data_IF_250324496126
#
_entry.id   IF_250324496126
#
_cell.length_a   1.000
_cell.length_b   1.000
_cell.length_c   1.000
_cell.angle_alpha   90.00
_cell.angle_beta   90.00
_cell.angle_gamma   90.00
#
_symmetry.space_group_name_H-M   'P 1'
#
loop_
_entity.id
_entity.type
_entity.pdbx_description
1 polymer ?
#
# COMPACT_ATOMS: atom_id res chain seq x y z
N UNK A 1 -1.04 -26.36 23.69
CA UNK A 1 -1.79 -25.43 22.93
C UNK A 1 -0.13 -25.98 21.67
N UNK A 2 -0.03 -26.14 20.94
CA UNK A 2 0.82 -26.46 19.46
C UNK A 2 1.62 -25.05 19.26
N UNK A 3 2.94 -25.12 19.81
CA UNK A 3 3.73 -24.33 19.66
C UNK A 3 4.02 -24.21 17.86
N UNK A 4 3.37 -23.15 17.10
CA UNK A 4 3.62 -23.56 15.34
C UNK A 4 5.12 -23.55 15.41
N UNK A 5 5.91 -24.44 14.43
CA UNK A 5 7.75 -24.08 14.43
C UNK A 5 7.41 -23.06 13.57
N UNK A 6 8.85 -22.22 13.74
CA UNK A 6 8.95 -21.11 13.33
C UNK A 6 8.82 -20.80 11.99
N UNK A 7 9.11 -22.14 11.48
CA UNK A 7 9.02 -22.45 9.54
C UNK A 7 6.89 -21.99 9.38
N UNK A 8 6.51 -22.73 10.10
CA UNK A 8 5.26 -22.82 9.91
C UNK A 8 4.62 -21.17 9.92
N UNK A 9 5.44 -20.28 11.09
CA UNK A 9 4.82 -18.98 11.25
C UNK A 9 5.56 -18.45 9.75
N UNK A 10 6.55 -18.52 9.68
CA UNK A 10 7.05 -17.88 8.06
C UNK A 10 6.83 -17.80 6.85
N UNK A 11 6.12 -19.63 6.68
CA UNK A 11 5.13 -19.86 5.68
C UNK A 11 3.79 -18.74 5.57
N UNK A 12 3.41 -19.05 6.76
CA UNK A 12 1.94 -18.22 7.09
C UNK A 12 1.86 -17.00 7.03
N UNK A 13 3.34 -16.38 7.24
CA UNK A 13 3.32 -14.67 7.00
C UNK A 13 3.37 -14.50 5.76
N UNK A 14 4.24 -15.03 4.62
CA UNK A 14 4.47 -15.14 3.41
C UNK A 14 3.31 -15.31 2.63
N UNK A 15 2.37 -16.05 2.80
CA UNK A 15 0.96 -16.32 2.80
C UNK A 15 -0.04 -15.42 2.68
N UNK A 16 0.10 -14.80 4.06
CA UNK A 16 -1.17 -13.78 4.20
C UNK A 16 -0.22 -12.54 3.82
N UNK A 17 0.96 -12.03 3.35
CA UNK A 17 2.05 -10.78 2.25
C UNK A 17 1.14 -11.15 0.79
N UNK A 18 1.43 -12.40 0.06
CA UNK A 18 1.03 -12.95 -1.01
C UNK A 18 -0.31 -12.90 -1.17
N UNK A 19 -1.04 -12.95 -0.84
CA UNK A 19 -2.69 -12.12 -0.38
C UNK A 19 -2.74 -11.00 -0.12
N UNK A 20 -1.92 -10.26 0.02
CA UNK A 20 -2.33 -8.65 0.42
C UNK A 20 -2.79 -8.27 1.73
N UNK A 21 -2.84 -9.06 2.62
CA UNK A 21 -3.29 -9.13 3.81
C UNK A 21 -1.92 -8.66 4.97
N UNK A 22 -0.66 -8.00 4.35
CA UNK A 22 0.06 -6.60 5.09
C UNK A 22 -0.74 -5.26 5.16
N UNK A 23 -0.89 -5.22 6.31
CA UNK A 23 -1.45 -3.68 6.77
C UNK A 23 -0.45 -2.37 5.82
N UNK A 24 0.93 -2.87 6.01
CA UNK A 24 2.06 -1.84 5.80
C UNK A 24 3.18 -2.80 5.05
N UNK A 25 4.11 -2.52 4.25
CA UNK A 25 4.77 -2.67 3.57
C UNK A 25 6.02 -2.01 2.88
N UNK A 26 7.22 -2.44 3.33
CA UNK A 26 8.52 -1.31 2.80
C UNK A 26 9.52 -2.36 2.47
N UNK A 27 10.06 -1.77 1.49
CA UNK A 27 11.36 -2.23 0.73
C UNK A 27 12.54 -1.59 1.04
N UNK A 28 13.41 -2.42 1.14
CA UNK A 28 14.91 -2.45 2.24
C UNK A 28 15.33 -2.56 0.99
N UNK A 29 16.99 -2.44 1.26
CA UNK A 29 17.89 -2.19 0.10
C UNK A 29 18.51 -3.69 0.15
N UNK A 30 18.52 -3.90 -0.97
CA UNK A 30 19.56 -5.35 -1.06
C UNK A 30 18.13 -6.44 -1.47
N UNK A 31 16.98 -6.10 -1.65
CA UNK A 31 16.08 -7.15 -1.94
C UNK A 31 15.38 -7.54 -0.80
N UNK A 32 15.10 -7.10 0.20
CA UNK A 32 14.52 -7.39 1.38
C UNK A 32 12.89 -6.37 1.89
N UNK A 33 12.31 -6.67 2.45
CA UNK A 33 10.98 -6.11 2.76
C UNK A 33 10.63 -6.35 4.89
N UNK A 34 9.86 -5.40 4.35
CA UNK A 34 9.45 -5.17 6.06
C UNK A 34 7.88 -5.21 5.95
N UNK A 35 7.47 -5.81 6.18
CA UNK A 35 6.17 -6.12 6.65
C UNK A 35 4.96 -6.03 7.82
N UNK A 36 4.21 -5.20 8.06
CA UNK A 36 3.36 -5.27 9.31
C UNK A 36 1.96 -6.62 9.10
N UNK A 37 2.05 -7.37 9.81
CA UNK A 37 0.74 -8.26 9.11
C UNK A 37 -0.13 -8.77 10.55
N UNK A 38 -1.52 -8.86 10.05
CA UNK A 38 -2.13 -8.90 11.40
C UNK A 38 -2.81 -10.62 10.79
N UNK A 39 -2.82 -11.72 12.19
CA UNK A 39 -3.09 -12.67 11.98
C UNK A 39 -4.54 -12.61 12.15
N UNK A 40 -5.65 -12.59 11.77
CA UNK A 40 -7.04 -12.72 12.08
C UNK A 40 -7.62 -14.24 12.63
N UNK A 41 -6.59 -15.41 12.50
CA UNK A 41 -6.16 -16.78 13.08
C UNK A 41 -6.21 -16.40 14.62
N UNK A 42 -5.14 -15.85 14.85
CA UNK A 42 -4.57 -16.15 16.14
C UNK A 42 -4.72 -14.74 16.69
N UNK A 43 -5.35 -13.64 16.01
CA UNK A 43 -5.67 -12.47 16.39
C UNK A 43 -4.26 -11.55 17.07
N UNK A 44 -3.17 -12.18 16.45
CA UNK A 44 -1.74 -11.37 17.00
C UNK A 44 -1.25 -10.68 15.26
N UNK A 45 -0.20 -9.70 16.00
CA UNK A 45 0.23 -9.11 15.04
C UNK A 45 1.59 -9.33 14.69
N UNK A 46 2.20 -9.33 13.43
CA UNK A 46 3.59 -9.48 13.46
C UNK A 46 4.08 -8.00 12.46
N UNK A 47 5.65 -8.29 12.84
CA UNK A 47 6.44 -7.26 12.07
C UNK A 47 7.57 -8.69 11.36
N UNK A 48 7.71 -8.90 9.88
CA UNK A 48 8.18 -9.51 8.95
C UNK A 48 9.02 -9.12 7.89
N UNK A 49 10.46 -9.36 8.68
CA UNK A 49 11.31 -9.03 7.45
C UNK A 49 11.71 -9.96 7.21
N UNK A 50 11.89 -9.81 5.54
CA UNK A 50 12.46 -11.20 4.69
C UNK A 50 12.96 -10.87 3.43
N UNK A 51 13.93 -11.59 3.06
CA UNK A 51 14.49 -11.45 1.28
C UNK A 51 13.59 -11.55 0.23
N UNK A 52 13.98 -11.43 -0.99
CA UNK A 52 12.87 -12.64 -2.14
C UNK A 52 13.08 -14.06 -1.62
N UNK A 53 11.66 -14.16 -2.00
CA UNK A 53 11.41 -15.44 -2.51
C UNK A 53 11.59 -15.87 -3.62
N UNK A 54 13.26 -16.69 -3.67
CA UNK A 54 13.54 -17.26 -5.07
C UNK A 54 13.31 -18.55 -5.14
N UNK A 55 12.00 -19.69 -4.26
CA UNK A 55 11.87 -21.05 -4.24
C UNK A 55 10.17 -20.92 -4.71
N UNK A 56 9.60 -19.84 -4.98
CA UNK A 56 8.15 -19.99 -5.23
C UNK A 56 7.49 -20.69 -4.10
N UNK A 57 7.75 -20.75 -3.10
CA UNK A 57 7.52 -20.70 -1.48
C UNK A 57 7.49 -22.00 -1.35
N UNK A 58 8.33 -22.87 -1.85
CA UNK A 58 9.13 -24.36 -1.34
C UNK A 58 9.60 -24.29 -0.26
N UNK A 59 10.14 -23.27 0.06
CA UNK A 59 11.38 -22.57 1.32
C UNK A 59 11.01 -21.10 1.91
N UNK A 60 11.17 -20.81 2.87
CA UNK A 60 11.34 -19.65 3.79
C UNK A 60 12.10 -18.76 2.91
N UNK A 61 12.45 -17.94 2.48
CA UNK A 61 13.56 -17.11 1.84
C UNK A 61 14.62 -17.02 2.93
N UNK A 62 15.75 -16.52 2.55
CA UNK A 62 17.01 -16.80 3.55
C UNK A 62 16.92 -15.35 4.17
N UNK A 63 16.97 -15.15 5.89
CA UNK A 63 17.26 -14.14 6.66
C UNK A 63 16.28 -13.56 7.02
N UNK A 64 14.80 -14.31 6.92
CA UNK A 64 13.58 -14.23 7.09
C UNK A 64 13.50 -13.84 8.75
N UNK A 65 12.78 -13.11 9.19
CA UNK A 65 13.19 -13.01 10.75
C UNK A 65 11.51 -12.56 10.56
N UNK A 66 10.81 -12.92 12.06
CA UNK A 66 9.66 -12.14 12.58
C UNK A 66 9.65 -11.83 13.60
N UNK A 67 9.16 -11.24 14.27
CA UNK A 67 8.75 -10.09 15.95
C UNK A 67 7.01 -10.47 15.94
N UNK A 68 7.05 -11.05 16.69
CA UNK A 68 5.45 -11.50 16.92
C UNK A 68 4.83 -10.38 18.40
N UNK A 69 3.51 -9.78 18.46
CA UNK A 69 3.32 -9.23 19.17
C UNK A 69 1.83 -9.49 19.34
N UNK A 70 1.63 -8.72 20.84
CA UNK A 70 0.14 -9.36 21.23
C UNK A 70 -1.17 -8.32 21.04
N UNK A 71 -0.91 -7.26 20.07
CA UNK A 71 -1.69 -6.23 19.61
C UNK A 71 -1.03 -5.53 18.64
N UNK A 72 -1.69 -4.85 17.31
CA UNK A 72 -1.59 -4.71 16.27
C UNK A 72 -1.03 -3.00 16.37
N UNK A 73 -1.71 -1.87 17.42
CA UNK A 73 -0.50 -1.30 18.34
C UNK A 73 0.59 -1.13 18.56
N UNK A 74 1.02 -2.36 19.03
CA UNK A 74 2.30 -2.27 19.75
C UNK A 74 3.39 -2.94 18.77
N UNK A 75 2.94 -3.74 17.60
CA UNK A 75 3.64 -3.92 16.09
C UNK A 75 3.87 -2.74 14.96
N UNK A 76 2.62 -2.09 15.89
CA UNK A 76 3.04 -0.32 14.38
C UNK A 76 4.19 0.16 14.65
N UNK A 77 4.20 0.32 16.15
CA UNK A 77 5.18 0.92 17.07
C UNK A 77 6.44 0.13 16.63
N UNK A 78 6.67 -1.15 16.82
CA UNK A 78 7.61 -1.57 16.66
C UNK A 78 8.39 -1.66 14.80
N UNK A 79 6.94 -1.57 14.01
CA UNK A 79 7.47 -1.48 12.75
C UNK A 79 8.30 -0.43 12.26
N UNK A 80 7.60 0.87 13.09
CA UNK A 80 7.82 2.61 12.97
C UNK A 80 9.36 2.33 13.61
N UNK A 81 9.94 2.10 14.49
CA UNK A 81 11.15 2.06 14.86
C UNK A 81 11.86 1.24 13.99
N UNK A 82 11.66 0.30 13.84
CA UNK A 82 12.52 -0.58 12.55
C UNK A 82 12.82 0.10 11.27
N UNK A 83 11.42 0.79 10.49
CA UNK A 83 11.35 1.06 9.49
C UNK A 83 12.31 2.46 9.44
N UNK A 84 12.36 3.15 11.09
CA UNK A 84 13.28 4.35 10.79
C UNK A 84 14.64 4.05 11.05
N UNK A 85 15.10 2.68 11.69
CA UNK A 85 16.26 2.19 11.88
C UNK A 85 16.90 2.08 10.73
N UNK A 86 16.11 1.44 9.77
CA UNK A 86 16.60 1.02 8.18
C UNK A 86 16.76 2.27 7.68
N UNK A 87 16.05 3.20 7.71
CA UNK A 87 16.05 4.53 7.18
C UNK A 87 17.44 5.42 7.36
N UNK A 88 17.61 5.41 9.66
CA UNK A 88 18.65 5.40 9.42
C UNK A 88 20.26 5.43 9.13
N UNK A 89 19.67 4.24 8.68
CA UNK A 89 20.93 3.14 8.22
C UNK A 89 21.50 3.34 6.48
N UNK A 90 19.95 3.99 5.57
CA UNK A 90 20.13 4.27 4.75
C UNK A 90 19.74 2.86 3.55
N UNK A 91 19.07 1.99 4.35
CA UNK A 91 18.91 0.37 4.28
C UNK A 91 17.37 0.68 3.35
N UNK A 92 16.50 1.97 3.48
CA UNK A 92 15.12 1.78 3.30
C UNK A 92 15.43 2.49 1.50
N UNK A 93 14.90 1.78 0.68
CA UNK A 93 14.55 1.90 -0.91
C UNK A 93 13.43 2.94 -0.47
N UNK A 94 13.70 4.54 -0.21
CA UNK A 94 12.74 5.09 -0.85
C UNK A 94 11.88 4.92 -2.10
N UNK A 95 10.86 4.72 -2.19
CA UNK A 95 10.52 4.79 -3.62
C UNK A 95 10.39 6.38 -3.63
N UNK A 96 10.97 6.63 -4.85
CA UNK A 96 11.46 7.94 -5.17
C UNK A 96 9.96 8.77 -6.18
N UNK A 97 8.89 7.94 -5.91
CA UNK A 97 7.65 8.65 -5.65
C UNK A 97 7.11 9.28 -4.10
N UNK A 98 7.82 10.42 -3.83
CA UNK A 98 7.45 11.41 -4.06
C UNK A 98 6.67 12.57 -5.62
N UNK A 99 6.03 11.09 -5.56
CA UNK A 99 4.96 12.45 -6.38
C UNK A 99 4.53 13.58 -5.71
N UNK A 100 5.04 14.42 -6.45
CA UNK A 100 4.68 16.11 -6.25
C UNK A 100 3.40 16.18 -6.07
N UNK A 101 3.26 15.97 -4.70
CA UNK A 101 1.77 16.09 -3.95
C UNK A 101 2.13 17.55 -2.92
N UNK A 102 2.09 18.54 -4.10
CA UNK A 102 1.65 19.86 -3.64
C UNK A 102 2.94 21.18 -3.12
N UNK A 103 3.74 21.41 -4.18
CA UNK A 103 3.86 22.98 -4.57
C UNK A 103 2.64 23.29 -5.29
N UNK A 104 1.30 23.42 -4.94
CA UNK A 104 0.42 24.48 -5.42
C UNK A 104 0.54 25.53 -5.61
N UNK A 105 1.64 26.13 -5.79
CA UNK A 105 1.94 27.85 -6.20
C UNK A 105 0.58 28.36 -6.72
N UNK A 106 -0.23 28.79 -5.38
CA UNK A 106 -1.06 29.70 -5.73
C UNK A 106 -1.60 31.06 -6.22
N UNK A 107 -0.60 30.86 -7.42
CA UNK A 107 -0.45 32.17 -8.22
C UNK A 107 -2.06 32.30 -8.81
N UNK A 108 -2.53 33.63 -8.30
CA UNK A 108 -3.93 34.14 -8.41
C UNK A 108 -3.03 35.19 -9.52
N UNK A 109 -3.66 34.72 -10.79
CA UNK A 109 -3.32 36.11 -11.42
C UNK A 109 -4.25 35.82 -12.66
N UNK A 110 -5.71 37.25 -12.77
CA UNK A 110 -6.48 37.34 -12.96
C UNK A 110 -6.22 37.91 -14.58
N UNK A 111 -7.08 36.79 -15.51
CA UNK A 111 -7.01 37.57 -17.04
C UNK A 111 -8.74 37.78 -17.25
N UNK A 112 -8.93 38.86 -17.22
CA UNK A 112 -9.87 39.70 -17.28
C UNK A 112 -10.20 40.04 -18.98
N UNK A 113 -11.25 39.76 -19.37
CA UNK A 113 -11.55 40.31 -20.74
C UNK A 113 -11.97 39.88 -22.09
N UNK A 114 -13.03 39.43 -22.35
CA UNK A 114 -13.62 39.60 -23.56
C UNK A 114 -14.04 38.86 -24.50
N UNK A 115 -14.49 37.60 -24.52
CA UNK A 115 -15.66 37.15 -25.75
C UNK A 115 -17.11 37.55 -25.32
N UNK A 116 -17.23 38.91 -25.25
CA UNK A 116 -19.11 39.18 -25.96
C UNK A 116 -18.96 38.61 -27.44
N UNK A 117 -19.34 37.49 -27.87
CA UNK A 117 -20.34 37.73 -29.10
C UNK A 117 -20.82 36.06 -29.44
N UNK A 118 -22.01 36.26 -29.29
CA UNK A 118 -23.12 35.30 -30.12
C UNK A 118 -23.42 34.24 -30.02
N UNK A 119 -24.68 33.38 -29.79
CA UNK A 119 -25.74 33.84 -30.19
C UNK A 119 -26.83 33.24 -28.80
N UNK A 120 -27.62 33.62 -28.54
CA UNK A 120 -28.66 32.64 -27.78
C UNK A 120 -29.61 31.86 -28.68
N UNK A 121 -29.44 30.10 -28.31
CA UNK A 121 -31.06 29.84 -29.35
C UNK A 121 -30.72 28.52 -27.87
N UNK A 122 -31.67 28.88 -26.82
CA UNK A 122 -32.09 28.17 -25.80
C UNK A 122 -33.83 27.48 -26.26
N UNK A 123 -33.56 26.07 -26.26
CA UNK A 123 -34.88 25.33 -26.59
C UNK A 123 -35.05 24.39 -26.47
N UNK A 124 -35.23 23.75 -25.26
CA UNK A 124 -36.19 22.35 -24.88
C UNK A 124 -36.42 21.51 -25.10
N UNK A 125 -36.32 20.21 -24.66
CA UNK A 125 -37.00 19.32 -24.43
C UNK A 125 -37.97 18.60 -25.43
N UNK A 126 -37.98 17.73 -26.22
CA UNK A 126 -39.41 16.77 -26.23
C UNK A 126 -38.86 15.26 -26.10
N UNK A 127 -39.56 14.65 -24.97
CA UNK A 127 -39.23 13.62 -24.73
C UNK A 127 -40.98 12.52 -25.72
N UNK A 128 -40.73 12.25 -26.82
CA UNK A 128 -42.03 11.35 -27.22
C UNK A 128 -41.16 9.81 -27.73
N UNK A 129 -41.28 8.90 -26.96
CA UNK A 129 -41.75 7.39 -27.05
C UNK A 129 -41.98 7.19 -28.66
N UNK A 130 -41.65 6.44 -28.91
CA UNK A 130 -42.27 4.82 -29.81
C UNK A 130 -42.40 4.83 -31.57
N UNK A 131 -42.02 3.55 -32.05
CA UNK A 131 -42.66 2.90 -33.32
C UNK A 131 -41.15 2.55 -34.25
N UNK A 132 -40.83 1.41 -34.31
CA UNK A 132 -41.04 0.58 -35.26
C UNK A 132 -40.32 0.54 -36.81
N UNK A 133 -39.62 -0.20 -36.75
CA UNK A 133 -39.48 -0.78 -38.24
C UNK A 133 -38.58 0.11 -39.39
N UNK A 134 -37.68 -0.57 -40.79
CA UNK A 134 -37.74 -1.76 -41.32
C UNK A 134 -36.10 -2.55 -40.99
#
# INVERSE_FOLDING_TARGET
MQERSEEQIVSRLLELENQGQAERRAQLSGERYLSLIQDPDSGRAYVFRHGIDNTEGAEPPPESEFYEYPTSETAAQAYDQLLNESKAAGELVEDDSTEDVGDFEAGGAEVRDLYADMDEDELTQDSTISEEAP
#
